data_IF_315771633101
#
_entry.id   IF_315771633101
#
_cell.length_a   1.000
_cell.length_b   1.000
_cell.length_c   1.000
_cell.angle_alpha   90.00
_cell.angle_beta   90.00
_cell.angle_gamma   90.00
#
_symmetry.space_group_name_H-M   'P 1'
#
loop_
_entity.id
_entity.type
_entity.pdbx_description
1 polymer ?
#
# COMPACT_ATOMS: atom_id res chain seq x y z
N UNK A 1 3.95 -16.69 7.41
CA UNK A 1 2.99 -16.51 8.40
C UNK A 1 2.92 -15.04 8.03
N UNK A 2 3.81 -14.10 8.59
CA UNK A 2 3.41 -12.46 7.87
C UNK A 2 2.92 -12.36 6.29
N UNK A 3 3.39 -12.85 5.45
CA UNK A 3 3.17 -12.49 4.17
C UNK A 3 1.95 -13.07 3.47
N UNK A 4 1.04 -14.11 4.40
CA UNK A 4 0.08 -14.30 4.72
C UNK A 4 -1.10 -13.68 4.90
N UNK A 5 -0.45 -13.00 6.29
CA UNK A 5 -1.78 -11.56 6.55
C UNK A 5 -1.95 -10.87 5.80
N UNK A 6 -0.72 -10.48 5.35
CA UNK A 6 -1.14 -9.84 4.04
C UNK A 6 -1.90 -9.43 3.34
N UNK A 7 -1.70 -10.88 2.57
CA UNK A 7 -2.29 -11.21 1.62
C UNK A 7 -3.85 -10.98 1.72
N UNK A 8 -3.90 -11.76 2.47
CA UNK A 8 -5.25 -11.84 2.88
C UNK A 8 -5.92 -10.92 3.68
N UNK A 9 -4.96 -9.79 3.95
CA UNK A 9 -5.87 -8.29 4.38
C UNK A 9 -6.30 -7.90 2.94
N UNK A 10 -5.61 -7.76 2.05
CA UNK A 10 -5.04 -7.19 0.68
C UNK A 10 -6.72 -8.00 0.01
N UNK A 11 -6.91 -8.72 0.17
CA UNK A 11 -8.19 -9.38 -0.58
C UNK A 11 -9.25 -8.99 0.37
N UNK A 12 -9.71 -8.97 1.48
CA UNK A 12 -10.56 -8.25 2.47
C UNK A 12 -10.74 -6.77 2.18
N UNK A 13 -9.66 -6.03 1.82
CA UNK A 13 -9.61 -4.48 1.23
C UNK A 13 -10.05 -4.30 -0.09
N UNK A 14 -9.87 -5.31 -0.89
CA UNK A 14 -10.53 -5.84 -2.42
C UNK A 14 -12.04 -5.77 -2.33
N UNK A 15 -12.06 -6.99 -1.73
CA UNK A 15 -13.59 -7.27 -1.28
C UNK A 15 -13.96 -5.93 -0.80
N UNK A 16 -13.99 -5.12 0.43
CA UNK A 16 -14.67 -3.99 0.62
C UNK A 16 -14.75 -2.78 -0.34
N UNK A 17 -13.90 -3.10 -1.13
CA UNK A 17 -13.89 -1.86 -2.09
C UNK A 17 -14.81 -2.03 -3.49
N UNK A 18 -14.96 -3.34 -3.99
CA UNK A 18 -15.59 -4.02 -4.53
C UNK A 18 -17.55 -4.44 -3.89
N UNK A 19 -17.69 -3.93 -3.04
CA UNK A 19 -18.65 -4.01 -2.25
C UNK A 19 -19.21 -2.74 -2.06
N UNK A 20 -18.56 -1.49 -2.02
CA UNK A 20 -18.57 -0.54 -2.17
C UNK A 20 -18.76 0.22 -3.30
N UNK A 21 -18.14 -0.46 -4.45
CA UNK A 21 -18.63 0.18 -5.69
C UNK A 21 -20.02 -0.16 -6.25
N UNK A 22 -19.87 -1.33 -5.81
CA UNK A 22 -22.03 -1.67 -6.11
C UNK A 22 -22.87 -1.32 -5.51
N UNK A 23 -22.32 -0.92 -4.33
CA UNK A 23 -23.19 0.08 -3.78
C UNK A 23 -23.45 1.42 -4.21
N UNK A 24 -22.32 1.97 -4.26
CA UNK A 24 -22.71 3.19 -5.09
C UNK A 24 -22.85 3.55 -6.80
N UNK A 25 -22.25 2.79 -7.66
CA UNK A 25 -22.56 2.69 -8.86
C UNK A 25 -24.31 2.19 -8.82
N UNK A 26 -24.78 0.97 -8.73
CA UNK A 26 -25.87 0.23 -8.76
C UNK A 26 -27.16 0.89 -7.74
N UNK A 27 -26.90 1.21 -6.21
CA UNK A 27 -27.42 1.23 -5.44
C UNK A 27 -28.04 2.65 -5.33
N UNK A 28 -27.34 3.64 -5.27
CA UNK A 28 -26.96 4.88 -4.99
C UNK A 28 -27.04 5.84 -6.07
N UNK A 29 -26.45 5.20 -7.07
CA UNK A 29 -26.75 5.39 -8.47
C UNK A 29 -26.07 6.70 -8.47
N UNK A 30 -25.13 7.24 -7.88
CA UNK A 30 -23.93 8.21 -7.88
C UNK A 30 -23.18 8.40 -8.99
N UNK A 31 -23.38 9.01 -9.87
CA UNK A 31 -22.78 8.88 -11.34
C UNK A 31 -22.37 10.57 -11.99
N UNK A 32 -22.52 11.49 -11.00
CA UNK A 32 -22.27 12.82 -11.30
C UNK A 32 -20.65 13.11 -10.75
N UNK A 33 -20.11 14.08 -11.21
CA UNK A 33 -18.43 14.78 -11.43
C UNK A 33 -18.34 15.01 -9.76
N UNK A 34 -19.43 15.25 -9.47
CA UNK A 34 -19.29 15.62 -8.31
C UNK A 34 -18.88 14.57 -6.81
N UNK A 35 -19.18 13.10 -7.67
CA UNK A 35 -19.66 12.10 -6.74
C UNK A 35 -17.83 11.18 -6.61
N UNK A 36 -17.14 12.72 -7.82
CA UNK A 36 -15.64 11.52 -7.82
C UNK A 36 -15.04 11.35 -6.46
N UNK A 37 -15.03 12.59 -5.67
CA UNK A 37 -14.02 12.21 -4.51
C UNK A 37 -14.89 11.13 -3.60
N UNK A 38 -15.90 10.75 -3.52
CA UNK A 38 -16.76 9.80 -2.56
C UNK A 38 -16.11 8.16 -3.49
N UNK A 39 -16.31 7.87 -4.89
CA UNK A 39 -15.87 7.08 -5.54
C UNK A 39 -14.45 6.16 -5.26
N UNK A 40 -13.65 8.24 -4.98
CA UNK A 40 -12.01 7.54 -4.99
C UNK A 40 -11.55 7.31 -3.67
N UNK A 41 -12.45 7.79 -2.67
CA UNK A 41 -11.95 7.22 -1.42
C UNK A 41 -12.58 6.16 -0.74
N UNK A 42 -13.92 5.76 -1.28
CA UNK A 42 -14.26 4.34 -0.92
C UNK A 42 -14.40 2.92 -1.57
N UNK A 43 -13.64 3.43 -3.23
CA UNK A 43 -13.54 2.72 -4.06
C UNK A 43 -12.11 2.63 -4.90
N UNK A 44 -11.84 3.39 -5.23
CA UNK A 44 -10.18 3.93 -5.90
C UNK A 44 -9.16 3.33 -5.20
N UNK A 45 -9.24 4.05 -4.06
CA UNK A 45 -7.95 3.97 -3.07
C UNK A 45 -7.89 2.77 -2.70
N UNK A 46 -9.04 2.18 -1.62
CA UNK A 46 -8.97 0.84 -1.54
C UNK A 46 -8.56 -0.73 -2.16
N UNK A 47 -9.04 -0.37 -4.14
CA UNK A 47 -8.66 -1.08 -4.15
C UNK A 47 -7.01 -1.20 -4.90
N UNK A 48 -6.90 0.35 -4.65
CA UNK A 48 -5.10 0.51 -5.35
C UNK A 48 -4.27 0.16 -3.96
N UNK A 49 -4.66 0.22 -2.65
CA UNK A 49 -4.42 -0.34 -1.50
C UNK A 49 -4.26 -1.85 -1.12
N UNK A 50 -5.38 -2.36 -1.52
CA UNK A 50 -5.08 -3.66 -1.82
C UNK A 50 -4.44 -4.56 -2.91
N UNK A 51 -4.78 -4.29 -4.01
CA UNK A 51 -3.58 -4.67 -4.78
C UNK A 51 -2.13 -4.56 -4.20
N UNK A 52 -1.37 -3.35 -3.90
CA UNK A 52 -0.22 -3.10 -3.13
C UNK A 52 -0.20 -3.98 -2.06
N UNK A 53 -0.65 -4.25 -1.08
CA UNK A 53 -0.67 -5.07 -0.44
C UNK A 53 -0.95 -6.42 -0.47
N UNK A 54 -1.83 -7.18 -1.61
CA UNK A 54 -1.45 -8.37 -2.06
C UNK A 54 0.06 -8.84 -2.83
N UNK A 55 0.53 -7.77 -3.44
CA UNK A 55 1.76 -8.07 -4.33
C UNK A 55 2.83 -7.88 -3.60
N UNK A 56 2.96 -6.95 -2.27
CA UNK A 56 3.86 -7.28 -1.52
C UNK A 56 3.95 -8.51 -0.14
N UNK A 57 2.54 -8.98 -0.16
CA UNK A 57 2.38 -9.70 0.68
C UNK A 57 2.78 -11.01 0.00
N UNK A 58 2.39 -11.42 -1.42
CA UNK A 58 3.07 -12.42 -1.99
C UNK A 58 4.42 -12.10 -2.11
N UNK A 59 5.25 -10.94 -2.27
CA UNK A 59 7.00 -10.57 -2.66
C UNK A 59 7.50 -11.57 -0.70
N UNK A 60 6.91 -11.22 0.30
CA UNK A 60 7.03 -11.94 1.47
C UNK A 60 6.82 -13.15 1.49
N UNK A 61 5.64 -14.05 1.09
CA UNK A 61 5.34 -15.20 1.49
C UNK A 61 6.47 -15.85 0.79
N UNK A 62 7.05 -15.44 -0.71
CA UNK A 62 8.05 -16.34 -1.68
C UNK A 62 9.47 -15.92 -0.97
N UNK A 63 9.67 -15.05 0.04
CA UNK A 63 10.93 -14.70 0.66
C UNK A 63 11.18 -16.07 1.76
N UNK A 64 12.31 -16.98 1.54
CA UNK A 64 12.84 -17.89 2.05
C UNK A 64 13.16 -17.53 3.59
N UNK A 65 12.61 -16.70 4.16
CA UNK A 65 13.11 -16.58 5.94
C UNK A 65 14.25 -15.53 6.52
N UNK A 66 13.85 -15.29 7.75
CA UNK A 66 14.28 -14.26 8.91
C UNK A 66 13.94 -12.80 9.09
N UNK A 67 14.90 -12.36 9.38
CA UNK A 67 15.11 -10.86 9.84
C UNK A 67 14.74 -9.95 8.60
N UNK A 68 15.19 -10.45 7.34
CA UNK A 68 14.32 -9.75 5.95
C UNK A 68 13.32 -9.65 6.06
N UNK A 69 12.34 -10.55 6.40
CA UNK A 69 10.57 -10.65 6.27
C UNK A 69 10.36 -9.56 7.08
N UNK A 70 11.21 -8.80 8.15
CA UNK A 70 10.22 -7.86 8.79
C UNK A 70 10.59 -6.02 8.23
N UNK A 71 12.12 -6.46 7.91
CA UNK A 71 12.43 -5.41 6.94
C UNK A 71 11.35 -4.75 5.96
N UNK A 72 10.75 -6.27 5.13
CA UNK A 72 10.15 -6.06 3.95
C UNK A 72 8.75 -5.42 4.82
N UNK A 73 8.15 -5.95 5.75
CA UNK A 73 6.99 -5.58 6.31
C UNK A 73 7.04 -4.13 7.06
N UNK A 74 7.69 -3.97 7.16
CA UNK A 74 8.23 -2.32 7.71
C UNK A 74 7.95 -1.52 6.63
N UNK A 75 8.75 -1.95 5.39
CA UNK A 75 9.08 -1.24 4.22
C UNK A 75 7.57 -0.88 3.52
N UNK A 76 6.88 -2.30 3.38
CA UNK A 76 5.54 -2.22 2.97
C UNK A 76 4.22 -1.20 3.66
N UNK A 77 4.82 -1.26 4.69
CA UNK A 77 3.57 -0.48 5.95
C UNK A 77 4.38 0.98 5.29
N UNK A 78 5.57 1.61 5.47
CA UNK A 78 6.41 2.31 5.54
C UNK A 78 5.46 3.03 3.85
N UNK A 79 5.48 2.47 3.29
CA UNK A 79 5.68 2.31 1.58
C UNK A 79 3.53 2.70 1.98
N UNK A 80 2.72 2.05 1.39
CA UNK A 80 1.65 2.20 1.89
C UNK A 80 0.86 3.37 2.65
N UNK A 81 1.32 3.52 3.94
CA UNK A 81 1.00 4.95 4.80
C UNK A 81 1.64 6.23 4.02
N UNK A 82 2.72 5.89 2.90
CA UNK A 82 3.49 7.52 2.17
C UNK A 82 2.15 7.19 1.26
N UNK A 83 1.95 6.57 0.54
CA UNK A 83 0.70 6.66 -0.41
C UNK A 83 -0.63 7.41 0.35
N UNK A 84 -0.92 7.13 1.13
CA UNK A 84 -2.21 7.13 1.87
C UNK A 84 -2.13 8.36 1.87
N UNK A 85 -1.09 9.11 2.84
CA UNK A 85 -0.67 10.36 3.29
C UNK A 85 -0.54 11.78 1.91
N UNK A 86 0.52 10.83 0.67
CA UNK A 86 0.10 11.76 -0.84
C UNK A 86 -1.41 12.12 -1.23
N UNK A 87 -2.00 10.64 -1.05
CA UNK A 87 -3.06 10.81 -1.41
C UNK A 87 -4.21 12.46 -0.95
N UNK A 88 -4.00 11.94 0.62
CA UNK A 88 -4.94 13.49 1.08
C UNK A 88 -4.63 14.65 1.17
N UNK A 89 -2.99 14.46 0.39
CA UNK A 89 -2.72 16.09 -0.04
C UNK A 89 -2.49 16.09 -1.45
N UNK A 90 -2.98 15.50 -1.91
CA UNK A 90 -3.28 15.89 -3.56
C UNK A 90 -4.27 16.89 -3.72
N UNK A 91 -5.33 17.47 -2.72
CA UNK A 91 -5.58 18.92 -2.58
C UNK A 91 -5.06 19.87 -2.56
N UNK A 92 -3.60 19.79 -1.78
CA UNK A 92 -3.07 20.53 -1.35
C UNK A 92 -2.20 21.04 -2.79
N UNK A 93 -1.81 23.10 -2.69
CA UNK A 93 -0.67 23.19 -3.76
C UNK A 93 0.63 22.71 -3.62
N UNK A 94 1.45 22.16 -5.07
CA UNK A 94 2.31 21.16 -4.92
C UNK A 94 3.55 22.07 -4.77
N UNK A 95 3.43 23.17 -4.71
CA UNK A 95 4.34 24.27 -4.06
C UNK A 95 4.40 24.46 -2.34
N UNK A 96 3.38 23.68 -2.00
CA UNK A 96 3.64 23.90 0.00
C UNK A 96 5.03 22.20 0.22
N UNK A 97 5.68 22.52 0.13
CA UNK A 97 6.70 21.41 0.01
C UNK A 97 7.14 20.64 1.12
N UNK A 98 6.97 21.44 2.23
CA UNK A 98 6.70 21.01 3.72
C UNK A 98 5.24 20.09 3.70
N UNK A 99 4.25 20.05 3.50
CA UNK A 99 3.40 19.15 3.48
C UNK A 99 3.78 17.80 2.60
N UNK A 100 4.65 17.63 1.97
CA UNK A 100 5.18 16.49 0.63
C UNK A 100 6.41 16.24 1.62
N UNK A 101 6.74 16.39 2.27
CA UNK A 101 8.28 16.51 3.04
C UNK A 101 8.30 14.93 3.68
N UNK A 102 6.84 15.14 4.40
CA UNK A 102 6.23 13.53 5.44
C UNK A 102 6.39 12.14 4.58
N UNK A 103 5.76 12.76 3.40
CA UNK A 103 5.09 11.52 2.02
C UNK A 103 6.49 10.92 1.73
N UNK A 104 7.90 12.09 1.23
CA UNK A 104 8.68 11.60 0.83
C UNK A 104 9.69 11.24 1.98
N UNK A 105 9.82 11.15 3.33
CA UNK A 105 10.70 10.63 4.41
C UNK A 105 10.13 8.92 4.04
N UNK A 106 8.77 8.73 4.26
CA UNK A 106 8.25 7.52 4.30
C UNK A 106 8.56 6.95 3.17
N UNK A 107 8.51 7.54 1.88
CA UNK A 107 8.44 6.48 1.04
C UNK A 107 10.25 6.36 0.69
N UNK A 108 10.54 6.85 1.35
CA UNK A 108 12.61 6.96 0.79
C UNK A 108 12.98 5.80 1.73
N UNK A 109 12.54 5.87 3.46
CA UNK A 109 12.78 4.74 4.34
C UNK A 109 11.82 3.35 4.15
N UNK A 110 11.23 3.40 3.36
CA UNK A 110 10.32 2.17 2.88
C UNK A 110 11.27 1.61 2.13
N UNK A 111 11.77 1.96 0.88
CA UNK A 111 12.91 2.05 -0.21
C UNK A 111 13.98 1.14 0.10
N UNK A 112 14.51 2.11 1.39
CA UNK A 112 15.53 1.88 2.29
C UNK A 112 15.39 0.49 2.93
N UNK A 113 14.20 0.06 3.56
CA UNK A 113 14.24 -1.13 4.33
C UNK A 113 14.08 -2.10 3.38
N UNK A 114 13.75 -1.89 2.35
CA UNK A 114 13.70 -2.85 0.87
C UNK A 114 15.03 -3.55 0.48
N UNK A 115 15.42 -2.36 0.13
CA UNK A 115 17.00 -2.78 -0.12
C UNK A 115 17.86 -3.74 0.86
N UNK A 116 17.85 -3.02 1.65
CA UNK A 116 18.65 -3.37 3.13
C UNK A 116 17.40 -5.23 3.57
N UNK A 117 16.91 -5.23 3.39
CA UNK A 117 15.98 -6.56 3.36
C UNK A 117 16.49 -7.84 2.25
N UNK A 118 16.74 -6.93 1.09
CA UNK A 118 17.19 -7.47 -0.22
C UNK A 118 18.65 -8.13 -0.05
N UNK A 119 19.63 -7.24 0.87
CA UNK A 119 20.95 -6.97 0.31
C UNK A 119 21.29 -8.33 1.62
N UNK A 120 20.30 -8.64 2.95
CA UNK A 120 20.24 -9.47 3.93
C UNK A 120 20.02 -10.64 3.22
N UNK A 121 18.98 -10.78 2.52
CA UNK A 121 18.20 -11.87 2.04
C UNK A 121 19.29 -12.55 1.15
N UNK A 122 20.50 -12.12 0.63
CA UNK A 122 21.35 -12.73 -0.56
C UNK A 122 22.10 -12.62 0.24
N UNK A 123 22.63 -12.31 1.45
CA UNK A 123 23.71 -12.69 2.04
C UNK A 123 23.21 -14.01 2.72
N UNK A 124 22.14 -14.00 3.06
CA UNK A 124 22.12 -15.72 3.79
C UNK A 124 21.55 -16.33 2.89
N UNK A 125 21.28 -16.23 1.97
CA UNK A 125 21.21 -17.11 0.65
C UNK A 125 23.06 -17.40 0.02
N UNK A 126 23.81 -17.17 0.00
CA UNK A 126 25.39 -17.33 -0.39
C UNK A 126 25.88 -18.12 0.87
N UNK A 127 25.03 -17.67 2.15
CA UNK A 127 25.87 -18.32 3.07
C UNK A 127 25.57 -19.54 3.45
N UNK A 128 24.51 -20.28 2.79
CA UNK A 128 23.99 -21.78 2.22
C UNK A 128 24.16 -22.26 1.62
#
# INVERSE_FOLDING_TARGET
MVGIVFYVLGLVVLIFAGLNFNNLFFAQKLLAKSDIPTYSQMVFIPILLGVLVILDGSFIANLKRGSSGVLYALGNLAWLYGFYLLYQRLSVPVNEIDAYRSVFYLTFAGVLAFIIGAILNDINKSSK
#
